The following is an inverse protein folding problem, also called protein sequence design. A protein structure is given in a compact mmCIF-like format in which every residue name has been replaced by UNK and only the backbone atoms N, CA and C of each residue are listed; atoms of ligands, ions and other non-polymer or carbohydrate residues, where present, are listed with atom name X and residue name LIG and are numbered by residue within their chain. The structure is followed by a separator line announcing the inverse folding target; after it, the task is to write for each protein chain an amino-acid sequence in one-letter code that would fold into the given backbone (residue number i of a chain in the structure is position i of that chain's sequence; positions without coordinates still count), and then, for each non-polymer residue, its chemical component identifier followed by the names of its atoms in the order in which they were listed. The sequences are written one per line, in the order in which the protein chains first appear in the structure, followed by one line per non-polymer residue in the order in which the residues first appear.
data_IF_388943507289
#
_entry.id   IF_388943507289
#
_cell.length_a   1.000
_cell.length_b   1.000
_cell.length_c   1.000
_cell.angle_alpha   90.00
_cell.angle_beta   90.00
_cell.angle_gamma   90.00
#
_symmetry.space_group_name_H-M   'P 1'
#
loop_
_entity.id
_entity.type
_entity.pdbx_description
1 polymer ?
#
# COMPACT_ATOMS: atom_id res chain seq x y z
N UNK A 1 -41.27 -12.29 -86.00
CA UNK A 1 -41.99 -12.32 -84.51
C UNK A 1 -41.45 -13.25 -83.50
N UNK A 2 -41.23 -13.46 -82.49
CA UNK A 2 -40.98 -14.35 -81.64
C UNK A 2 -42.00 -15.65 -81.73
N UNK A 3 -41.94 -16.82 -82.32
CA UNK A 3 -42.71 -17.85 -82.11
C UNK A 3 -42.69 -18.84 -80.99
N UNK A 4 -43.46 -18.83 -80.33
CA UNK A 4 -43.56 -18.88 -78.90
C UNK A 4 -44.10 -20.01 -79.11
N UNK A 5 -43.31 -21.00 -79.40
CA UNK A 5 -43.58 -22.40 -79.73
C UNK A 5 -42.97 -23.73 -78.19
N UNK A 6 -43.89 -24.97 -78.41
CA UNK A 6 -43.55 -25.74 -77.35
C UNK A 6 -42.34 -25.64 -77.05
N UNK A 7 -41.13 -25.94 -77.58
CA UNK A 7 -39.96 -25.80 -77.36
C UNK A 7 -39.21 -24.98 -76.86
N UNK A 8 -39.46 -23.81 -76.80
CA UNK A 8 -39.22 -22.20 -76.10
C UNK A 8 -39.17 -23.02 -74.70
N UNK A 9 -40.27 -23.27 -74.83
CA UNK A 9 -41.06 -23.60 -72.85
C UNK A 9 -39.72 -24.25 -72.42
N UNK A 10 -39.82 -25.69 -73.03
CA UNK A 10 -38.87 -26.22 -72.89
C UNK A 10 -37.50 -26.18 -72.25
N UNK A 11 -36.48 -24.99 -73.56
CA UNK A 11 -35.24 -24.44 -73.05
C UNK A 11 -35.21 -23.65 -72.16
N UNK A 12 -36.51 -23.05 -71.83
CA UNK A 12 -36.88 -21.79 -70.95
C UNK A 12 -36.44 -22.73 -69.39
N UNK A 13 -37.32 -23.91 -69.01
CA UNK A 13 -37.15 -24.76 -68.09
C UNK A 13 -35.91 -25.21 -67.98
N UNK A 14 -35.21 -25.38 -68.50
CA UNK A 14 -34.13 -26.42 -69.16
C UNK A 14 -32.99 -25.30 -68.27
N UNK A 15 -32.88 -24.17 -69.19
CA UNK A 15 -31.94 -22.87 -68.63
C UNK A 15 -32.34 -22.73 -67.14
N UNK A 16 -33.30 -22.47 -66.39
CA UNK A 16 -33.61 -22.19 -64.94
C UNK A 16 -33.41 -23.28 -64.30
N UNK A 17 -33.79 -24.79 -64.51
CA UNK A 17 -32.59 -25.59 -63.74
C UNK A 17 -31.35 -25.82 -63.55
N UNK A 18 -30.43 -25.10 -65.03
CA UNK A 18 -29.09 -24.69 -64.98
C UNK A 18 -28.68 -23.89 -63.80
N UNK A 19 -29.41 -22.77 -63.79
CA UNK A 19 -29.03 -21.48 -62.82
C UNK A 19 -29.42 -21.83 -61.81
N UNK A 20 -30.56 -22.61 -61.75
CA UNK A 20 -30.59 -22.80 -60.07
C UNK A 20 -28.82 -24.16 -59.70
N UNK A 21 -29.19 -25.05 -60.13
CA UNK A 21 -28.46 -25.65 -60.23
C UNK A 21 -26.49 -25.10 -60.07
N UNK A 22 -26.51 -24.18 -60.81
CA UNK A 22 -25.04 -23.25 -60.86
C UNK A 22 -24.81 -22.38 -59.69
N UNK A 23 -26.68 -21.65 -58.94
CA UNK A 23 -26.44 -21.20 -58.16
C UNK A 23 -26.12 -21.69 -56.72
N UNK A 24 -26.60 -23.13 -56.40
CA UNK A 24 -26.30 -23.77 -54.87
C UNK A 24 -24.83 -24.32 -55.52
N UNK A 25 -24.32 -24.74 -56.15
CA UNK A 25 -22.94 -25.31 -56.91
C UNK A 25 -21.74 -24.36 -56.79
N UNK A 26 -22.03 -23.16 -57.43
CA UNK A 26 -20.65 -22.38 -57.75
C UNK A 26 -20.72 -20.80 -56.83
N UNK A 27 -22.55 -20.48 -56.99
CA UNK A 27 -22.13 -18.85 -56.84
C UNK A 27 -22.43 -18.78 -55.50
N UNK A 28 -23.02 -19.67 -54.35
CA UNK A 28 -23.09 -19.66 -52.94
C UNK A 28 -21.84 -20.19 -52.09
N UNK A 29 -21.26 -20.94 -52.49
CA UNK A 29 -19.89 -21.00 -51.56
C UNK A 29 -18.81 -20.49 -52.33
N UNK A 30 -18.71 -20.10 -53.57
CA UNK A 30 -18.16 -19.01 -53.82
C UNK A 30 -18.05 -17.58 -52.85
N UNK A 31 -19.19 -17.17 -53.07
CA UNK A 31 -19.50 -15.98 -51.88
C UNK A 31 -19.57 -16.31 -50.82
N UNK A 32 -19.61 -17.31 -50.15
CA UNK A 32 -19.33 -17.40 -49.01
C UNK A 32 -18.03 -17.75 -48.39
N UNK A 33 -16.80 -18.00 -49.27
CA UNK A 33 -15.67 -18.30 -49.25
C UNK A 33 -14.94 -16.87 -48.93
N UNK A 34 -15.32 -15.79 -49.99
CA UNK A 34 -14.97 -14.20 -49.89
C UNK A 34 -15.64 -14.08 -48.45
N UNK A 35 -16.72 -13.91 -48.30
CA UNK A 35 -17.29 -12.94 -47.14
C UNK A 35 -16.04 -14.08 -45.70
N UNK A 36 -15.70 -14.85 -45.73
CA UNK A 36 -15.04 -15.92 -44.77
C UNK A 36 -13.86 -15.53 -44.48
N UNK A 37 -13.03 -15.12 -46.05
CA UNK A 37 -11.36 -14.48 -45.92
C UNK A 37 -11.72 -13.27 -45.96
N UNK A 38 -13.04 -12.31 -45.63
CA UNK A 38 -13.44 -10.74 -45.42
C UNK A 38 -13.38 -10.55 -44.00
N UNK A 39 -14.07 -11.67 -43.36
CA UNK A 39 -14.45 -11.65 -41.86
C UNK A 39 -12.92 -12.24 -41.17
N UNK A 40 -12.26 -12.94 -41.56
CA UNK A 40 -11.00 -13.45 -41.10
C UNK A 40 -10.13 -12.21 -40.79
N UNK A 41 -10.12 -11.33 -42.45
CA UNK A 41 -8.64 -10.71 -42.09
C UNK A 41 -9.16 -9.28 -41.37
N UNK A 42 -10.48 -8.75 -41.48
CA UNK A 42 -11.19 -7.69 -40.77
C UNK A 42 -11.21 -7.89 -39.05
N UNK A 43 -11.86 -9.38 -38.98
CA UNK A 43 -11.61 -9.66 -37.75
C UNK A 43 -10.42 -10.20 -36.72
N UNK A 44 -9.52 -10.60 -37.46
CA UNK A 44 -8.18 -10.22 -36.73
C UNK A 44 -7.77 -8.66 -36.58
N UNK A 45 -7.88 -8.19 -37.48
CA UNK A 45 -7.72 -6.82 -37.00
C UNK A 45 -8.18 -6.02 -36.36
N UNK A 46 -9.40 -6.20 -35.94
CA UNK A 46 -9.99 -5.33 -34.93
C UNK A 46 -9.63 -6.12 -33.45
N UNK A 47 -9.72 -7.39 -33.48
CA UNK A 47 -9.12 -8.19 -32.50
C UNK A 47 -7.61 -7.63 -31.84
N UNK A 48 -6.91 -6.94 -32.98
CA UNK A 48 -5.69 -6.84 -32.36
C UNK A 48 -5.59 -5.77 -31.95
N UNK A 49 -6.11 -4.10 -32.67
CA UNK A 49 -6.64 -3.08 -32.06
C UNK A 49 -7.22 -3.29 -30.45
N UNK A 50 -8.36 -4.24 -30.52
CA UNK A 50 -9.18 -4.29 -28.72
C UNK A 50 -7.75 -4.87 -28.05
N UNK A 51 -6.58 -5.73 -28.50
CA UNK A 51 -5.80 -6.24 -27.54
C UNK A 51 -4.83 -4.86 -27.29
N UNK A 52 -4.36 -4.39 -28.66
CA UNK A 52 -3.78 -3.06 -27.97
C UNK A 52 -4.53 -2.35 -27.39
N UNK A 53 -5.59 -1.81 -27.59
CA UNK A 53 -6.22 -1.19 -26.26
C UNK A 53 -5.96 -1.45 -25.07
N UNK A 54 -6.65 -2.54 -25.05
CA UNK A 54 -6.69 -3.39 -23.44
C UNK A 54 -5.27 -3.47 -22.62
N UNK A 55 -4.31 -3.68 -23.60
CA UNK A 55 -2.80 -3.56 -22.89
C UNK A 55 -2.31 -2.16 -22.85
N UNK A 56 -2.73 -1.22 -23.42
CA UNK A 56 -2.36 0.30 -23.42
C UNK A 56 -3.55 0.54 -21.68
N UNK A 57 -4.81 0.02 -21.45
CA UNK A 57 -5.66 0.50 -20.48
C UNK A 57 -5.16 -0.60 -19.41
N UNK A 58 -4.79 -1.73 -19.46
CA UNK A 58 -4.21 -2.43 -18.56
C UNK A 58 -2.20 -1.87 -17.69
N UNK A 59 -2.16 -1.11 -18.76
CA UNK A 59 -0.56 -0.49 -18.37
C UNK A 59 -0.54 0.53 -17.70
N UNK A 60 -1.58 1.70 -17.76
CA UNK A 60 -2.27 2.46 -17.56
C UNK A 60 -2.36 2.73 -16.17
N UNK A 61 -3.58 1.55 -15.85
CA UNK A 61 -4.32 1.24 -14.50
C UNK A 61 -2.55 0.75 -13.73
N UNK A 62 -1.99 -0.17 -14.43
CA UNK A 62 -0.49 -0.54 -13.36
C UNK A 62 0.30 0.35 -13.31
N UNK A 63 0.54 1.60 -13.96
CA UNK A 63 1.24 2.69 -13.54
C UNK A 63 0.14 3.46 -12.39
N UNK A 64 -0.76 3.79 -12.50
CA UNK A 64 -2.16 4.21 -11.45
C UNK A 64 -1.42 4.04 -10.29
N UNK A 65 -1.75 2.42 -9.79
CA UNK A 65 -1.99 2.14 -9.12
C UNK A 65 -0.57 1.74 -8.48
N UNK A 66 0.52 1.72 -9.50
CA UNK A 66 2.18 1.64 -8.77
C UNK A 66 2.26 3.04 -7.67
N UNK A 67 2.09 4.07 -8.52
CA UNK A 67 1.81 5.23 -8.07
C UNK A 67 1.56 5.82 -6.77
N UNK A 68 0.03 5.29 -6.84
CA UNK A 68 -1.14 5.24 -5.21
C UNK A 68 -0.29 4.61 -4.36
N UNK A 69 0.19 2.98 -4.36
CA UNK A 69 0.90 2.15 -3.73
C UNK A 69 2.20 3.05 -2.95
N UNK A 70 2.99 3.71 -4.11
CA UNK A 70 4.39 4.32 -3.36
C UNK A 70 4.02 5.86 -2.55
N UNK A 71 2.64 6.27 -2.82
CA UNK A 71 2.26 8.00 -1.57
C UNK A 71 1.93 7.10 -0.79
N UNK A 72 0.81 5.96 -0.95
CA UNK A 72 0.31 5.58 0.16
C UNK A 72 1.84 5.09 1.44
N UNK A 73 2.88 4.05 0.53
CA UNK A 73 4.14 3.53 1.44
C UNK A 73 4.84 5.14 2.27
N UNK A 74 4.99 6.08 1.08
CA UNK A 74 5.54 7.49 1.94
C UNK A 74 4.64 8.10 3.16
N UNK A 75 3.10 7.71 3.08
CA UNK A 75 2.55 8.25 3.75
C UNK A 75 2.76 7.61 5.43
N UNK A 76 3.01 6.02 5.09
CA UNK A 76 2.69 5.29 6.44
C UNK A 76 4.08 5.60 6.78
N UNK A 77 4.90 5.64 5.95
CA UNK A 77 6.48 5.45 6.23
C UNK A 77 6.45 6.98 7.06
N UNK A 78 6.17 8.34 6.96
CA UNK A 78 6.20 9.34 7.35
C UNK A 78 5.91 9.37 8.77
N UNK A 79 4.15 8.87 8.89
CA UNK A 79 3.40 8.57 9.65
C UNK A 79 4.46 7.74 11.19
N UNK A 80 5.10 7.04 10.57
CA UNK A 80 5.65 6.16 11.34
C UNK A 80 6.99 6.90 12.06
N UNK A 81 7.48 7.60 11.11
CA UNK A 81 9.01 8.26 11.40
C UNK A 81 7.97 9.66 12.54
N UNK A 82 6.87 10.29 12.35
CA UNK A 82 6.45 11.07 13.11
C UNK A 82 5.84 10.77 14.44
N UNK A 83 5.31 9.81 14.74
CA UNK A 83 5.02 8.72 15.93
C UNK A 83 5.97 8.52 16.79
N UNK A 84 6.86 8.02 16.01
CA UNK A 84 8.12 7.25 16.53
C UNK A 84 9.10 8.61 17.39
N UNK A 85 9.34 10.19 16.45
CA UNK A 85 9.92 11.11 16.92
C UNK A 85 9.25 11.70 18.50
N UNK A 86 7.72 11.66 18.02
CA UNK A 86 6.90 12.26 19.03
C UNK A 86 7.30 11.57 20.23
N UNK A 87 7.32 10.28 20.49
CA UNK A 87 6.98 8.86 21.55
C UNK A 87 8.78 9.22 22.41
N UNK A 88 9.21 9.79 21.19
CA UNK A 88 10.69 9.28 21.92
C UNK A 88 11.22 10.66 22.36
N UNK A 89 10.29 12.04 21.77
CA UNK A 89 10.56 13.21 22.88
C UNK A 89 10.01 13.04 24.38
N UNK A 90 8.72 12.57 24.17
CA UNK A 90 7.67 12.17 25.27
C UNK A 90 8.45 11.06 26.35
N UNK A 91 9.27 10.33 25.88
CA UNK A 91 10.22 9.52 26.76
C UNK A 91 11.04 10.00 27.52
N UNK A 92 12.04 11.12 26.78
CA UNK A 92 12.60 11.56 26.90
C UNK A 92 12.53 12.65 28.68
N UNK A 93 11.33 13.44 27.51
CA UNK A 93 10.73 14.39 28.97
C UNK A 93 10.22 13.59 30.85
N UNK A 94 9.68 12.19 30.19
CA UNK A 94 9.34 11.61 31.35
C UNK A 94 10.53 11.67 32.10
N UNK A 95 12.01 10.98 31.53
CA UNK A 95 13.20 10.42 32.31
C UNK A 95 13.64 11.98 32.67
N UNK A 96 13.75 13.12 31.86
CA UNK A 96 13.88 14.09 32.25
C UNK A 96 13.23 14.46 33.77
N UNK A 97 12.16 13.98 33.90
CA UNK A 97 11.56 14.63 34.87
C UNK A 97 11.73 13.75 36.21
N UNK A 98 11.38 12.44 35.53
CA UNK A 98 12.07 11.48 36.98
C UNK A 98 13.81 11.26 37.03
N UNK A 99 14.37 11.95 36.14
CA UNK A 99 15.82 12.21 37.03
C UNK A 99 15.80 13.13 38.00
N UNK A 100 15.29 14.52 37.55
CA UNK A 100 15.09 15.33 38.21
C UNK A 100 14.45 15.04 39.79
N UNK A 101 13.48 14.37 39.41
CA UNK A 101 12.79 13.88 41.27
C UNK A 101 13.50 13.18 41.81
N UNK A 102 14.98 12.21 41.20
CA UNK A 102 15.19 11.36 42.16
C UNK A 102 16.76 12.46 42.33
N UNK A 103 16.92 13.13 41.66
CA UNK A 103 17.97 13.84 42.21
C UNK A 103 17.64 15.20 43.45
N UNK A 104 16.19 15.21 43.42
CA UNK A 104 15.46 16.10 44.50
C UNK A 104 15.70 15.27 45.93
N UNK A 105 15.10 14.01 45.41
CA UNK A 105 14.75 13.31 46.57
C UNK A 105 16.09 12.50 47.33
N UNK A 106 17.15 12.48 46.75
CA UNK A 106 18.39 12.48 47.13
C UNK A 106 19.23 13.46 47.98
N UNK A 107 18.57 14.87 47.62
CA UNK A 107 19.40 15.85 48.20
C UNK A 107 18.47 15.86 49.38
N UNK A 108 17.31 16.00 49.77
CA UNK A 108 16.47 15.44 50.63
C UNK A 108 17.26 14.43 51.79
N UNK A 109 17.07 13.32 51.02
CA UNK A 109 17.74 12.29 52.12
C UNK A 109 18.77 13.10 52.51
N UNK A 110 19.87 13.24 52.19
CA UNK A 110 20.76 13.97 52.36
C UNK A 110 21.36 14.69 53.43
N UNK A 111 20.03 15.93 53.62
CA UNK A 111 19.93 16.75 54.29
C UNK A 111 19.18 16.53 55.73
N UNK A 112 18.52 15.50 55.34
CA UNK A 112 18.01 14.91 56.77
C UNK A 112 19.46 13.89 57.37
N UNK A 113 19.87 13.52 56.78
CA UNK A 113 20.90 12.53 57.22
C UNK A 113 21.86 13.60 57.63
N UNK A 114 22.63 14.14 57.07
CA UNK A 114 23.23 15.51 57.83
C UNK A 114 23.21 16.13 59.02
N UNK A 115 22.02 16.51 59.19
CA UNK A 115 20.92 17.06 59.96
C UNK A 115 21.02 16.07 61.39
N UNK A 116 20.65 14.85 61.22
CA UNK A 116 20.94 13.32 62.04
C UNK A 116 22.04 13.73 62.49
N UNK A 117 23.43 13.43 61.38
CA UNK A 117 24.71 13.00 62.23
C UNK A 117 25.22 14.19 62.54
N UNK A 118 24.61 15.63 62.62
CA UNK A 118 25.10 16.74 63.24
C UNK A 118 24.72 16.67 64.90
N UNK A 119 23.36 16.24 64.80
CA UNK A 119 22.57 16.41 66.46
C UNK A 119 23.44 14.84 66.77
N UNK A 120 24.04 13.90 66.56
CA UNK A 120 24.90 12.52 67.03
C UNK A 120 26.11 12.90 67.52
N UNK A 121 26.71 14.34 66.97
CA UNK A 121 27.85 14.50 67.25
C UNK A 121 27.91 15.47 68.10
N UNK A 122 26.41 16.52 68.17
CA UNK A 122 26.19 17.11 70.03
C UNK A 122 25.87 16.58 70.69
N UNK A 123 25.34 15.52 71.03
CA UNK A 123 25.21 14.59 72.01
C UNK A 123 26.56 13.97 72.26
N UNK A 124 27.04 13.18 71.72
CA UNK A 124 28.49 12.84 71.73
C UNK A 124 29.98 13.89 72.52
N UNK A 125 29.62 15.25 71.74
CA UNK A 125 30.63 16.34 72.45
C UNK A 125 30.34 16.31 74.09
N UNK A 126 28.79 16.75 74.32
CA UNK A 126 28.04 17.07 75.61
C UNK A 126 28.31 15.26 76.66
N UNK A 127 28.39 14.71 75.60
CA UNK A 127 29.02 13.38 76.80
C UNK A 127 30.46 13.36 76.90
N UNK A 128 31.22 13.89 76.07
CA UNK A 128 32.56 13.96 76.25
C UNK A 128 33.11 14.84 77.35
N UNK A 129 32.04 15.97 77.28
CA UNK A 129 32.12 17.19 78.19
C UNK A 129 32.11 17.06 79.45
N UNK A 130 30.63 16.08 79.71
CA UNK A 130 30.44 15.64 81.28
C UNK A 130 32.01 14.58 81.73
N UNK A 131 32.07 14.13 80.97
CA UNK A 131 33.28 12.93 81.45
C UNK A 131 34.44 14.02 81.96
N UNK A 132 35.08 14.71 81.32
CA UNK A 132 36.08 15.39 81.31
C UNK A 132 35.66 16.39 82.40
N UNK A 133 34.81 17.05 82.44
CA UNK A 133 34.18 17.42 83.99
C UNK A 133 34.61 16.91 85.09
N UNK A 134 33.79 15.46 85.05
CA UNK A 134 34.11 14.55 86.48
C UNK A 134 35.55 14.22 86.78
N UNK A 135 35.97 13.78 85.37
CA UNK A 135 37.50 13.61 85.77
C UNK A 135 38.13 14.75 86.56
N UNK A 136 37.98 16.10 86.00
CA UNK A 136 38.31 17.14 86.60
C UNK A 136 38.29 17.44 88.19
N UNK A 137 36.93 17.33 88.55
CA UNK A 137 36.30 17.72 89.75
C UNK A 137 36.73 16.50 91.13
N UNK A 138 37.79 15.18 90.40
CA UNK A 138 37.73 14.30 91.11
C UNK A 138 39.56 14.57 91.72
N UNK A 139 39.93 15.58 92.08
CA UNK A 139 41.07 16.28 92.88
C UNK A 139 40.69 16.88 93.86
#
# INVERSE_FOLDING_TARGET
MLELNRWFFVLLVNFLVLVYLLNIILYKPLLSLFRERKNATEGSLKIAEELLAKKDEAAERLKKELSEARDKANEIYNSIKGEGLEKQREMLEITHEEAMRMIQEARKKLFEEASRASDELRKEAEKYSEEITNKLITV
#
